data_IF_299632524902
#
_entry.id   IF_299632524902
#
_cell.length_a   1.000
_cell.length_b   1.000
_cell.length_c   1.000
_cell.angle_alpha   90.00
_cell.angle_beta   90.00
_cell.angle_gamma   90.00
#
_symmetry.space_group_name_H-M   'P 1'
#
loop_
_entity.id
_entity.type
_entity.pdbx_description
1 polymer ?
#
# COMPACT_ATOMS: atom_id res chain seq x y z
N UNK A 1 24.42 -7.70 -14.75
CA UNK A 1 24.77 -8.67 -13.89
C UNK A 1 25.94 -8.46 -13.10
N UNK A 2 25.54 -8.41 -12.06
CA UNK A 2 26.14 -8.29 -11.06
C UNK A 2 27.38 -9.39 -10.65
N UNK A 3 28.85 -8.97 -10.83
CA UNK A 3 29.66 -10.00 -10.34
C UNK A 3 30.32 -9.54 -8.83
N UNK A 4 30.68 -10.28 -8.40
CA UNK A 4 31.05 -10.19 -7.33
C UNK A 4 32.18 -8.60 -6.80
N UNK A 5 32.70 -8.65 -8.41
CA UNK A 5 33.47 -7.20 -8.38
C UNK A 5 32.85 -6.18 -8.59
N UNK A 6 31.59 -5.87 -8.96
CA UNK A 6 30.35 -4.96 -8.59
C UNK A 6 29.51 -4.62 -7.85
N UNK A 7 29.94 -5.36 -6.21
CA UNK A 7 29.13 -5.08 -5.35
C UNK A 7 29.96 -3.89 -4.73
N UNK A 8 29.08 -2.37 -4.58
CA UNK A 8 29.45 -1.15 -4.29
C UNK A 8 29.19 -1.50 -2.48
N UNK A 9 29.84 -3.08 -1.99
CA UNK A 9 29.39 -3.44 -0.62
C UNK A 9 30.82 -3.19 0.16
N UNK A 10 31.14 -2.17 1.08
CA UNK A 10 32.61 -1.44 1.53
C UNK A 10 32.90 -2.29 3.07
N UNK A 11 31.84 -3.24 3.18
CA UNK A 11 31.91 -3.94 4.61
C UNK A 11 30.91 -4.84 4.57
N UNK A 12 31.49 -6.52 5.34
CA UNK A 12 30.09 -7.07 5.51
C UNK A 12 29.70 -6.69 6.53
N UNK A 13 28.05 -6.93 6.68
CA UNK A 13 26.97 -6.70 7.29
C UNK A 13 25.91 -8.05 7.71
N UNK A 14 26.21 -8.47 8.85
CA UNK A 14 24.81 -9.29 9.24
C UNK A 14 23.94 -8.84 9.97
N UNK A 15 23.00 -9.79 9.45
CA UNK A 15 21.16 -9.26 9.66
C UNK A 15 21.16 -10.27 10.47
N UNK A 16 20.09 -10.99 11.74
CA UNK A 16 19.52 -11.88 12.37
C UNK A 16 18.19 -11.71 11.23
N UNK A 17 17.34 -12.83 10.81
CA UNK A 17 16.58 -12.55 10.57
C UNK A 17 15.80 -14.01 11.27
N UNK A 18 14.31 -13.29 11.43
CA UNK A 18 13.78 -14.07 12.65
C UNK A 18 12.06 -14.08 11.82
N UNK A 19 11.58 -15.51 11.94
CA UNK A 19 9.89 -15.57 11.59
C UNK A 19 9.87 -14.54 10.17
N UNK A 20 10.33 -14.54 9.06
CA UNK A 20 10.49 -14.34 7.74
C UNK A 20 10.63 -15.16 6.44
N UNK A 21 10.28 -14.78 5.51
CA UNK A 21 10.57 -15.59 4.17
C UNK A 21 11.36 -14.80 3.50
N UNK A 22 12.58 -15.59 3.35
CA UNK A 22 14.05 -15.50 2.73
C UNK A 22 13.62 -15.78 1.23
N UNK A 23 14.44 -14.25 0.72
CA UNK A 23 14.11 -14.37 -1.04
C UNK A 23 13.06 -14.71 -1.58
N UNK A 24 11.62 -13.88 -1.30
CA UNK A 24 10.58 -13.56 -1.43
C UNK A 24 10.06 -13.50 -2.85
N UNK A 25 11.22 -12.63 -3.25
CA UNK A 25 11.43 -12.11 -4.61
C UNK A 25 11.71 -13.08 -5.89
N UNK A 26 12.57 -14.11 -5.39
CA UNK A 26 12.84 -15.51 -6.60
C UNK A 26 11.45 -16.05 -6.98
N UNK A 27 10.11 -15.70 -6.25
CA UNK A 27 8.90 -16.85 -6.46
C UNK A 27 8.33 -15.89 -7.79
N UNK A 28 8.44 -14.51 -7.67
CA UNK A 28 8.22 -13.31 -8.71
C UNK A 28 8.99 -13.17 -10.31
N UNK A 29 10.28 -13.32 -9.58
CA UNK A 29 11.59 -12.88 -10.49
C UNK A 29 13.00 -13.82 -10.89
N UNK A 30 13.67 -13.25 -11.27
CA UNK A 30 14.58 -14.05 -11.85
C UNK A 30 15.58 -13.33 -10.88
N UNK A 31 15.80 -13.95 -9.72
CA UNK A 31 16.38 -13.55 -8.63
C UNK A 31 17.71 -13.98 -8.60
N UNK A 32 18.88 -13.16 -8.07
CA UNK A 32 20.15 -13.28 -7.68
C UNK A 32 20.50 -13.15 -6.31
N UNK A 33 20.59 -14.00 -5.27
CA UNK A 33 20.43 -13.70 -4.03
C UNK A 33 22.23 -13.10 -3.64
N UNK A 34 22.25 -12.50 -2.94
CA UNK A 34 23.58 -11.17 -2.64
C UNK A 34 24.05 -11.70 -1.02
N UNK A 35 24.89 -12.42 -0.67
CA UNK A 35 25.67 -12.67 0.33
C UNK A 35 25.53 -14.48 0.59
N UNK A 36 25.82 -14.56 1.71
CA UNK A 36 25.20 -16.20 2.33
C UNK A 36 24.38 -15.89 3.32
N UNK A 37 23.53 -16.75 3.12
CA UNK A 37 22.13 -16.75 3.94
C UNK A 37 22.70 -18.14 5.06
N UNK A 38 22.77 -17.96 6.68
CA UNK A 38 23.54 -19.26 7.33
C UNK A 38 21.78 -19.44 8.20
N UNK A 39 21.33 -20.80 8.10
CA UNK A 39 20.30 -21.22 9.23
C UNK A 39 20.67 -21.85 10.64
N UNK A 40 20.25 -21.16 11.56
CA UNK A 40 21.05 -22.01 13.00
C UNK A 40 19.70 -22.19 13.37
N UNK A 41 18.46 -22.50 13.36
CA UNK A 41 17.32 -22.74 13.83
C UNK A 41 16.52 -23.23 12.47
N UNK A 42 15.72 -24.43 12.85
CA UNK A 42 14.44 -25.32 12.19
C UNK A 42 13.87 -24.23 10.72
N UNK A 43 14.50 -24.45 10.05
CA UNK A 43 13.43 -23.19 9.12
C UNK A 43 13.29 -24.69 7.81
N UNK A 44 11.79 -23.96 7.26
CA UNK A 44 11.29 -25.02 6.12
C UNK A 44 11.79 -24.02 4.62
N UNK A 45 12.32 -24.45 3.82
CA UNK A 45 12.31 -24.62 2.15
C UNK A 45 11.60 -24.76 1.18
N UNK A 46 10.27 -23.54 0.33
CA UNK A 46 9.62 -23.87 -0.23
C UNK A 46 10.36 -24.19 -1.41
N UNK A 47 10.17 -24.76 -2.83
CA UNK A 47 10.39 -24.75 -4.12
C UNK A 47 8.86 -24.93 -5.13
N UNK A 48 9.32 -23.56 -5.78
CA UNK A 48 7.68 -23.49 -6.56
C UNK A 48 8.29 -23.92 -7.88
N UNK A 49 7.67 -24.99 -8.71
CA UNK A 49 7.63 -25.38 -10.02
C UNK A 49 6.94 -23.54 -11.02
N UNK A 50 7.40 -22.70 -11.80
CA UNK A 50 7.32 -22.14 -12.01
C UNK A 50 6.06 -22.07 -13.22
N UNK A 51 5.95 -22.82 -13.86
CA UNK A 51 5.41 -23.49 -14.95
C UNK A 51 3.94 -24.10 -14.32
N UNK A 52 3.98 -24.28 -13.11
CA UNK A 52 2.91 -25.12 -12.59
C UNK A 52 2.05 -24.58 -11.65
N UNK A 53 2.63 -23.13 -11.23
CA UNK A 53 2.25 -22.27 -10.68
C UNK A 53 1.34 -21.12 -11.73
N UNK A 54 2.09 -21.03 -13.10
CA UNK A 54 1.58 -20.18 -13.86
C UNK A 54 -0.17 -21.22 -14.27
N UNK A 55 0.41 -22.47 -15.33
CA UNK A 55 -0.85 -23.03 -15.22
C UNK A 55 -2.40 -23.43 -14.56
N UNK A 56 -1.86 -23.33 -13.25
CA UNK A 56 -2.74 -23.48 -11.78
C UNK A 56 -3.44 -22.41 -12.03
N UNK A 57 -2.94 -21.11 -11.96
CA UNK A 57 -3.11 -19.76 -11.68
C UNK A 57 -4.27 -19.37 -13.20
N UNK A 58 -3.70 -19.90 -14.29
CA UNK A 58 -4.66 -19.62 -15.67
C UNK A 58 -6.05 -20.02 -15.27
N UNK A 59 -6.00 -21.08 -14.46
CA UNK A 59 -7.58 -21.42 -14.65
C UNK A 59 -8.55 -20.75 -13.75
N UNK A 60 -8.09 -19.86 -12.82
CA UNK A 60 -8.78 -19.06 -12.82
C UNK A 60 -8.41 -17.61 -13.18
N UNK A 61 -9.75 -16.74 -13.87
CA UNK A 61 -9.15 -15.66 -14.36
C UNK A 61 -9.18 -14.63 -13.23
N UNK A 62 -10.02 -14.21 -12.39
CA UNK A 62 -9.72 -13.91 -11.28
C UNK A 62 -7.66 -13.68 -10.54
N UNK A 63 -7.80 -14.86 -10.10
CA UNK A 63 -6.34 -15.18 -9.60
C UNK A 63 -5.71 -14.59 -10.48
N UNK A 64 -5.88 -15.09 -11.60
CA UNK A 64 -4.92 -14.64 -12.94
C UNK A 64 -4.49 -13.25 -13.16
N UNK A 65 -5.59 -12.47 -13.08
CA UNK A 65 -5.85 -11.13 -13.27
C UNK A 65 -4.95 -10.46 -11.92
N UNK A 66 -5.09 -10.52 -10.60
CA UNK A 66 -4.43 -10.34 -9.47
C UNK A 66 -3.42 -10.44 -9.39
N UNK A 67 -2.29 -11.78 -9.86
CA UNK A 67 -1.76 -12.08 -9.67
C UNK A 67 -0.37 -11.20 -11.07
N UNK A 68 -1.18 -11.27 -11.98
CA UNK A 68 -0.50 -10.37 -12.76
C UNK A 68 -0.44 -8.93 -12.68
N UNK A 69 -1.30 -8.14 -11.98
CA UNK A 69 -0.65 -7.16 -11.38
C UNK A 69 0.01 -6.72 -9.95
N UNK A 70 -0.08 -7.67 -9.39
CA UNK A 70 1.07 -8.24 -8.28
C UNK A 70 2.35 -7.82 -8.83
N UNK A 71 2.89 -9.28 -9.63
CA UNK A 71 3.97 -9.05 -10.13
C UNK A 71 4.49 -7.88 -10.90
N UNK A 72 3.24 -7.26 -11.66
CA UNK A 72 3.99 -6.49 -12.61
C UNK A 72 4.23 -5.09 -11.55
N UNK A 73 3.30 -4.76 -10.52
CA UNK A 73 3.59 -3.83 -9.45
C UNK A 73 5.37 -4.20 -8.34
N UNK A 74 5.41 -5.35 -7.94
CA UNK A 74 6.33 -5.65 -7.51
C UNK A 74 7.67 -5.51 -8.34
N UNK A 75 7.56 -5.91 -9.59
CA UNK A 75 9.11 -5.49 -10.64
C UNK A 75 9.37 -4.29 -11.11
N UNK A 76 8.12 -3.39 -10.87
CA UNK A 76 8.49 -2.07 -11.19
C UNK A 76 8.87 -1.20 -9.82
N UNK A 77 8.94 -2.08 -8.25
CA UNK A 77 9.54 -1.65 -7.41
C UNK A 77 10.72 -2.17 -7.07
N UNK A 78 10.45 -3.54 -7.45
CA UNK A 78 12.21 -3.96 -7.62
C UNK A 78 13.32 -3.35 -8.44
N UNK A 79 13.08 -3.15 -9.64
CA UNK A 79 13.74 -2.43 -10.77
C UNK A 79 13.73 -1.11 -10.25
N UNK A 80 13.34 -0.03 -9.92
CA UNK A 80 13.36 1.34 -9.38
C UNK A 80 13.87 1.49 -7.83
N UNK A 81 13.99 0.25 -7.17
CA UNK A 81 14.51 0.68 -6.38
C UNK A 81 15.82 0.67 -5.98
N UNK A 82 16.48 2.37 -5.97
CA UNK A 82 17.73 2.88 -6.21
C UNK A 82 17.91 3.59 -5.74
N UNK A 83 19.18 3.94 -4.77
CA UNK A 83 19.49 5.08 -3.47
C UNK A 83 19.65 6.59 -4.32
N UNK A 84 19.22 7.52 -4.47
CA UNK A 84 19.25 7.68 -3.18
C UNK A 84 17.72 7.71 -2.67
N UNK A 85 16.78 6.84 -3.33
CA UNK A 85 15.59 7.47 -3.83
C UNK A 85 14.54 6.54 -2.80
N UNK A 86 15.70 4.99 -2.79
CA UNK A 86 15.25 3.64 -1.90
C UNK A 86 16.55 3.25 -1.62
N UNK A 87 16.42 2.43 -0.31
CA UNK A 87 17.69 1.39 -0.13
C UNK A 87 17.48 0.42 -2.12
N UNK A 88 18.79 -0.41 -1.53
CA UNK A 88 18.72 -1.51 -2.65
C UNK A 88 18.32 -2.43 -1.83
N UNK A 89 17.30 -2.80 -3.32
CA UNK A 89 16.53 -4.80 -2.68
C UNK A 89 17.67 -5.77 -1.97
N UNK A 90 16.93 -6.50 -1.57
CA UNK A 90 18.24 -7.30 -0.11
C UNK A 90 16.95 -8.73 -0.08
N UNK A 91 17.46 -9.39 -0.23
CA UNK A 91 17.44 -11.22 0.17
C UNK A 91 15.97 -11.43 1.62
N UNK A 92 16.24 -10.41 1.87
CA UNK A 92 14.51 -10.13 3.44
C UNK A 92 13.51 -9.38 3.00
N UNK A 93 13.95 -8.12 2.33
CA UNK A 93 13.14 -7.28 2.06
C UNK A 93 13.20 -6.58 0.47
N UNK A 94 12.11 -6.14 -0.01
CA UNK A 94 12.41 -5.19 -1.25
C UNK A 94 11.46 -3.64 -1.17
N UNK A 95 11.64 -3.02 -1.11
CA UNK A 95 11.06 -1.57 -0.66
C UNK A 95 10.02 -1.13 -1.43
N UNK A 96 9.09 -0.85 0.12
CA UNK A 96 7.35 -0.52 -1.00
C UNK A 96 6.87 -1.53 -1.42
N UNK A 97 6.59 -3.19 -1.21
CA UNK A 97 6.88 -4.57 -1.74
C UNK A 97 5.50 -4.88 -0.54
N UNK A 98 5.31 -3.90 0.35
CA UNK A 98 3.93 -4.62 1.70
C UNK A 98 2.42 -4.49 0.55
N UNK A 99 1.92 -5.85 1.17
CA UNK A 99 0.88 -5.81 0.35
C UNK A 99 -0.51 -4.94 -0.01
N UNK A 100 -0.37 -4.24 1.04
CA UNK A 100 -1.42 -2.84 1.19
C UNK A 100 -0.88 -1.86 -0.15
N UNK A 101 0.79 -1.74 -0.23
CA UNK A 101 1.21 -0.54 -0.95
C UNK A 101 1.02 -1.58 -2.35
N UNK A 102 1.40 -2.48 -2.47
CA UNK A 102 1.24 -3.09 -3.99
C UNK A 102 0.01 -3.25 -4.05
N UNK A 103 -1.37 -3.41 -3.43
CA UNK A 103 -2.50 -3.57 -4.01
C UNK A 103 -3.23 -1.91 -4.34
N UNK A 104 -2.66 -1.05 -3.08
CA UNK A 104 -3.27 0.36 -3.49
C UNK A 104 -2.64 1.02 -4.47
N UNK A 105 -1.72 -0.06 -5.17
CA UNK A 105 -0.94 0.41 -6.81
C UNK A 105 -1.94 -0.57 -8.26
N UNK A 106 -2.06 -1.65 -7.51
CA UNK A 106 -3.30 -2.16 -8.67
C UNK A 106 -4.29 -0.65 -9.66
N UNK A 107 -4.35 -1.60 -10.70
CA UNK A 107 -5.91 -1.27 -11.38
C UNK A 107 -7.21 -1.07 -10.22
N UNK A 108 -7.97 -0.34 -10.00
CA UNK A 108 -9.52 -0.13 -9.44
C UNK A 108 -10.04 -1.49 -9.05
N UNK A 109 -10.16 -1.87 -10.68
CA UNK A 109 -11.20 -3.26 -10.78
C UNK A 109 -10.50 -4.13 -9.43
N UNK A 110 -9.42 -4.69 -9.57
CA UNK A 110 -8.20 -5.89 -9.03
C UNK A 110 -8.79 -5.65 -7.38
N UNK A 111 -8.64 -3.78 -7.19
CA UNK A 111 -8.74 -3.68 -5.53
C UNK A 111 -9.93 -3.72 -5.15
N UNK A 112 -10.82 -3.58 -5.94
CA UNK A 112 -12.88 -3.99 -5.96
C UNK A 112 -13.17 -5.31 -5.40
N UNK A 113 -12.12 -5.98 -6.14
CA UNK A 113 -12.30 -7.63 -6.16
C UNK A 113 -11.65 -8.06 -4.62
N UNK A 114 -10.52 -7.79 -4.63
CA UNK A 114 -9.64 -8.16 -3.60
C UNK A 114 -10.65 -7.32 -2.04
N UNK A 115 -11.03 -6.07 -2.26
CA UNK A 115 -12.10 -5.86 -1.33
C UNK A 115 -13.33 -6.19 -0.81
N UNK A 116 -13.75 -6.89 -1.72
CA UNK A 116 -15.01 -7.66 -1.95
C UNK A 116 -15.06 -8.92 -1.06
N UNK A 117 -13.94 -9.85 -1.57
CA UNK A 117 -13.33 -11.18 -1.05
C UNK A 117 -13.25 -10.53 0.80
N UNK A 118 -12.37 -9.74 0.70
CA UNK A 118 -12.33 -9.33 1.76
C UNK A 118 -13.55 -8.95 2.84
N UNK A 119 -14.31 -8.47 2.42
CA UNK A 119 -15.74 -8.49 2.86
C UNK A 119 -16.34 -9.48 3.28
N UNK A 120 -16.04 -10.49 2.33
CA UNK A 120 -16.87 -12.02 2.91
C UNK A 120 -16.20 -12.65 3.91
N UNK A 121 -14.85 -12.35 4.25
CA UNK A 121 -14.57 -13.07 5.25
C UNK A 121 -14.98 -12.20 6.71
N UNK A 122 -15.54 -11.03 6.93
CA UNK A 122 -15.90 -10.26 7.90
C UNK A 122 -17.47 -10.95 8.40
N UNK A 123 -17.88 -11.76 6.90
CA UNK A 123 -19.32 -11.98 7.54
C UNK A 123 -19.35 -12.94 8.60
N UNK A 124 -18.23 -13.84 8.49
CA UNK A 124 -17.97 -15.28 9.31
C UNK A 124 -17.48 -15.30 10.39
N UNK A 125 -17.17 -14.07 10.94
CA UNK A 125 -16.35 -13.79 12.25
C UNK A 125 -17.75 -13.01 13.07
N UNK A 126 -18.65 -12.58 12.51
CA UNK A 126 -20.17 -11.23 13.49
C UNK A 126 -20.78 -12.46 14.32
N UNK A 127 -20.89 -13.19 15.52
CA UNK A 127 -21.83 -13.12 15.88
C UNK A 127 -23.65 -12.35 15.85
N UNK A 128 -24.26 -13.37 15.93
CA UNK A 128 -25.63 -12.55 15.69
C UNK A 128 -26.35 -11.92 16.25
N UNK A 129 -26.06 -10.87 17.40
CA UNK A 129 -26.29 -9.47 18.04
C UNK A 129 -26.37 -8.47 17.91
N UNK A 130 -25.61 -8.02 16.72
CA UNK A 130 -25.13 -6.97 15.64
C UNK A 130 -25.59 -6.87 14.45
N UNK A 131 -26.70 -7.06 13.95
CA UNK A 131 -26.41 -7.08 11.99
C UNK A 131 -26.89 -6.06 11.43
N UNK A 132 -27.57 -5.59 12.38
CA UNK A 132 -28.96 -4.01 11.18
C UNK A 132 -27.49 -2.90 11.63
N UNK A 133 -26.96 -2.96 12.51
CA UNK A 133 -25.75 -1.60 12.54
C UNK A 133 -24.57 -1.53 11.95
N UNK A 134 -24.16 -2.76 12.05
CA UNK A 134 -22.93 -3.35 11.28
C UNK A 134 -23.21 -3.40 9.45
N UNK A 135 -24.84 -3.83 9.69
CA UNK A 135 -25.03 -3.59 8.17
C UNK A 135 -25.11 -2.95 7.30
N UNK A 136 -25.70 -1.17 7.64
CA UNK A 136 -25.04 -0.16 7.21
C UNK A 136 -24.19 0.09 7.10
N UNK A 137 -23.54 0.50 7.92
CA UNK A 137 -21.56 0.21 7.84
C UNK A 137 -20.82 0.03 6.75
N UNK A 138 -21.71 -1.61 6.74
CA UNK A 138 -20.81 -2.59 6.19
C UNK A 138 -21.22 -1.77 4.38
N UNK A 139 -22.62 -2.02 4.04
CA UNK A 139 -23.18 -1.45 3.01
C UNK A 139 -22.42 0.33 2.63
N UNK A 140 -22.34 0.98 3.10
CA UNK A 140 -21.11 2.13 3.07
C UNK A 140 -19.63 1.66 2.91
N UNK A 141 -19.81 0.95 3.65
CA UNK A 141 -17.73 0.32 3.34
C UNK A 141 -17.84 -0.44 1.78
N UNK A 142 -19.34 -0.95 1.22
CA UNK A 142 -18.98 -1.31 0.10
C UNK A 142 -18.94 -0.74 -1.39
N UNK A 143 -19.75 0.37 -0.35
CA UNK A 143 -19.72 1.05 -1.53
C UNK A 143 -18.98 2.45 -1.93
N UNK A 144 -18.19 2.78 -0.91
CA UNK A 144 -16.76 3.48 -0.66
C UNK A 144 -15.72 2.31 -1.63
N UNK A 145 -15.56 0.78 -1.65
CA UNK A 145 -14.94 0.18 -2.09
C UNK A 145 -15.04 0.01 -3.36
N UNK A 146 -16.17 0.04 -3.94
CA UNK A 146 -16.96 0.31 -5.16
C UNK A 146 -16.63 1.49 -6.29
N UNK A 147 -16.72 2.72 -5.45
CA UNK A 147 -16.00 4.10 -5.57
C UNK A 147 -14.49 4.15 -5.65
N UNK A 148 -14.06 3.60 -5.21
CA UNK A 148 -12.30 3.24 -5.13
C UNK A 148 -12.05 4.64 -4.15
N UNK A 149 -12.85 4.87 -3.52
CA UNK A 149 -12.46 5.87 -1.70
C UNK A 149 -11.41 4.70 -0.76
N UNK A 150 -11.71 3.41 -1.15
CA UNK A 150 -10.93 2.75 0.01
C UNK A 150 -10.54 1.39 -0.75
N UNK A 151 -9.99 0.86 0.19
CA UNK A 151 -9.62 -0.76 0.11
C UNK A 151 -9.58 -1.73 1.23
N UNK A 152 -10.29 -2.99 0.82
CA UNK A 152 -10.10 -3.98 2.22
C UNK A 152 -9.41 -4.99 2.37
N UNK A 153 -8.45 -5.22 3.37
CA UNK A 153 -7.49 -6.51 2.89
C UNK A 153 -7.59 -7.26 3.89
N UNK A 154 -7.39 -8.57 3.55
CA UNK A 154 -6.95 -9.68 4.73
C UNK A 154 -5.49 -9.60 5.31
N UNK A 155 -5.61 -9.26 6.32
CA UNK A 155 -4.36 -9.48 7.13
C UNK A 155 -3.54 -10.95 7.04
N UNK A 156 -2.17 -11.07 7.13
CA UNK A 156 -1.58 -12.50 7.57
C UNK A 156 -2.16 -12.93 8.78
N UNK A 157 -2.60 -12.17 9.75
CA UNK A 157 -3.54 -13.10 10.71
C UNK A 157 -4.90 -13.24 10.73
N UNK A 158 -5.02 -12.88 9.40
CA UNK A 158 -6.76 -12.98 9.43
C UNK A 158 -7.98 -12.39 9.67
N UNK A 159 -7.37 -10.94 9.96
CA UNK A 159 -7.78 -9.70 10.42
C UNK A 159 -8.15 -8.65 9.30
N UNK A 160 -9.31 -8.28 9.38
CA UNK A 160 -9.19 -7.17 7.72
C UNK A 160 -9.37 -6.04 8.42
N UNK A 161 -8.44 -5.77 7.61
CA UNK A 161 -7.86 -3.94 7.70
C UNK A 161 -8.40 -3.32 6.42
N UNK A 162 -8.76 -1.92 6.85
CA UNK A 162 -9.07 -0.96 5.71
C UNK A 162 -7.86 0.13 5.46
N UNK A 163 -7.45 0.19 4.17
CA UNK A 163 -6.62 0.79 3.36
C UNK A 163 -7.15 2.17 2.54
N UNK A 164 -6.76 3.41 2.97
CA UNK A 164 -6.97 4.35 1.88
C UNK A 164 -5.40 5.23 1.82
N UNK A 165 -5.88 6.26 0.41
CA UNK A 165 -4.84 6.45 -0.32
C UNK A 165 -5.54 7.84 0.60
N UNK A 166 -4.57 8.91 1.11
CA UNK A 166 -4.75 10.17 1.49
C UNK A 166 -3.88 10.74 1.12
N UNK A 167 -3.99 12.25 0.05
CA UNK A 167 -3.19 13.14 0.07
C UNK A 167 -2.88 14.43 1.08
N UNK A 168 -2.14 14.52 2.09
CA UNK A 168 -2.07 15.79 2.77
C UNK A 168 -1.42 16.56 2.57
N UNK A 169 -1.59 18.32 2.67
CA UNK A 169 -0.46 19.19 2.45
C UNK A 169 -0.02 19.90 3.54
N UNK A 170 1.21 19.58 4.07
CA UNK A 170 2.03 19.91 5.09
C UNK A 170 2.68 21.56 4.57
N UNK A 171 1.53 22.41 4.35
CA UNK A 171 2.02 23.96 4.26
C UNK A 171 2.77 24.60 5.84
N UNK A 172 4.03 24.94 5.31
CA UNK A 172 4.45 25.68 5.99
C UNK A 172 4.99 27.36 6.16
N UNK A 173 4.70 27.74 6.86
CA UNK A 173 5.08 29.61 6.72
C UNK A 173 6.45 29.57 7.46
N UNK A 174 7.02 30.76 6.71
CA UNK A 174 8.76 31.64 7.20
C UNK A 174 9.07 31.29 8.66
N UNK A 175 8.27 31.20 9.48
CA UNK A 175 8.47 31.07 10.90
C UNK A 175 8.45 29.50 11.40
N UNK A 176 8.33 28.77 10.62
CA UNK A 176 8.29 26.97 10.45
C UNK A 176 7.13 26.41 11.14
N UNK A 177 6.12 27.67 11.16
CA UNK A 177 4.84 27.09 11.61
C UNK A 177 3.93 26.41 10.88
N UNK A 178 2.91 25.26 11.07
CA UNK A 178 2.34 24.19 10.00
C UNK A 178 0.85 24.86 9.90
N UNK A 179 0.15 24.73 9.30
CA UNK A 179 -1.08 25.28 9.02
C UNK A 179 -1.51 23.79 8.77
N UNK A 180 -2.46 23.33 10.00
CA UNK A 180 -3.49 22.80 10.29
C UNK A 180 -5.00 22.81 10.34
N UNK A 181 -5.79 21.71 10.06
CA UNK A 181 -7.00 21.71 10.20
C UNK A 181 -7.54 21.50 11.72
N UNK A 182 -7.92 22.69 12.34
CA UNK A 182 -8.62 22.54 14.08
C UNK A 182 -10.08 21.77 14.34
N UNK A 183 -10.64 21.53 13.03
CA UNK A 183 -12.10 21.76 13.38
C UNK A 183 -12.74 21.01 11.98
N UNK A 184 -13.85 20.08 11.44
CA UNK A 184 -14.77 19.93 10.79
C UNK A 184 -16.23 20.91 11.35
N UNK A 185 -16.60 21.35 10.26
CA UNK A 185 -17.96 21.73 10.25
C UNK A 185 -19.16 20.57 9.93
N UNK A 186 -19.88 20.39 10.72
CA UNK A 186 -20.82 18.62 10.07
C UNK A 186 -22.02 19.35 10.04
N UNK A 187 -22.84 19.86 9.26
CA UNK A 187 -24.40 20.68 9.32
C UNK A 187 -24.62 21.44 10.28
N UNK A 188 -25.85 20.91 10.85
CA UNK A 188 -26.73 21.58 12.12
C UNK A 188 -25.82 21.33 13.73
N UNK A 189 -25.10 22.71 13.50
CA UNK A 189 -24.44 23.82 14.65
C UNK A 189 -23.08 22.95 15.19
N UNK A 190 -22.44 21.71 14.84
CA UNK A 190 -21.10 20.82 15.91
C UNK A 190 -20.23 21.25 14.89
N UNK A 191 -19.32 21.65 15.64
CA UNK A 191 -17.84 21.82 14.92
C UNK A 191 -17.11 20.88 15.80
N UNK A 192 -16.77 19.89 15.09
CA UNK A 192 -16.01 18.84 15.40
C UNK A 192 -15.13 19.05 15.50
N UNK A 193 -13.66 19.00 16.58
CA UNK A 193 -12.21 19.41 17.30
C UNK A 193 -11.86 18.32 16.37
N UNK A 194 -10.57 18.75 15.19
CA UNK A 194 -9.81 17.54 14.71
C UNK A 194 -8.77 18.40 14.59
N UNK A 195 -7.39 17.86 14.82
CA UNK A 195 -5.87 18.44 14.75
C UNK A 195 -5.05 17.48 13.52
N UNK A 196 -5.79 17.92 11.66
CA UNK A 196 -5.09 17.07 10.81
C UNK A 196 -4.79 18.19 9.62
N UNK A 197 -3.87 17.48 8.99
CA UNK A 197 -3.23 18.44 7.70
C UNK A 197 -4.67 18.84 6.63
N UNK A 198 -4.31 19.65 6.62
CA UNK A 198 -5.21 19.47 5.01
C UNK A 198 -5.19 18.75 3.48
N UNK A 199 -6.17 17.74 3.83
CA UNK A 199 -5.73 16.68 2.61
C UNK A 199 -6.96 16.05 2.35
N UNK A 200 -7.16 14.96 1.79
CA UNK A 200 -8.70 14.28 0.94
C UNK A 200 -7.66 12.99 0.60
N UNK A 201 -8.76 12.18 0.59
CA UNK A 201 -8.31 10.66 -0.20
C UNK A 201 -8.91 10.61 -1.42
N UNK A 202 -7.97 9.96 -2.16
CA UNK A 202 -7.41 9.87 -3.57
C UNK A 202 -8.66 9.37 -3.92
N UNK A 203 -9.44 9.86 -5.14
CA UNK A 203 -10.43 9.19 -5.72
C UNK A 203 -9.81 8.67 -6.59
N UNK A 204 -10.91 7.24 -7.63
CA UNK A 204 -11.07 6.58 -8.33
C UNK A 204 -10.06 7.42 -9.73
N UNK A 205 -9.47 6.97 -10.05
CA UNK A 205 -8.65 7.22 -11.76
C UNK A 205 -7.91 8.50 -11.35
N UNK A 206 -7.81 9.07 -10.55
CA UNK A 206 -6.64 10.46 -10.28
C UNK A 206 -5.50 10.11 -10.10
N UNK A 207 -4.61 11.01 -10.68
CA UNK A 207 -3.27 11.01 -10.66
C UNK A 207 -3.27 11.91 -9.34
N UNK A 208 -1.98 11.39 -8.56
CA UNK A 208 -1.72 12.74 -7.28
C UNK A 208 -1.50 14.29 -7.60
N UNK A 209 -2.01 14.61 -9.20
CA UNK A 209 -1.74 15.43 -9.22
C UNK A 209 -3.38 16.22 -9.16
N UNK A 210 -3.95 15.65 -9.63
CA UNK A 210 -5.76 15.86 -10.14
C UNK A 210 -5.80 15.63 -8.48
N UNK A 211 -5.41 14.84 -7.51
CA UNK A 211 -5.79 14.59 -6.13
C UNK A 211 -5.87 16.42 -5.39
N UNK A 212 -4.20 16.50 -5.60
CA UNK A 212 -3.49 18.36 -5.40
C UNK A 212 -4.37 19.06 -6.14
N UNK A 213 -4.51 19.49 -7.12
CA UNK A 213 -5.48 20.23 -7.76
C UNK A 213 -7.11 20.71 -7.21
N UNK A 214 -7.21 19.40 -6.66
CA UNK A 214 -8.46 18.96 -6.18
C UNK A 214 -8.61 19.61 -4.86
N UNK A 215 -7.97 19.43 -3.97
CA UNK A 215 -7.65 20.13 -2.69
C UNK A 215 -7.43 21.39 -2.69
N UNK A 216 -6.37 21.78 -3.82
CA UNK A 216 -6.48 23.41 -3.73
C UNK A 216 -7.41 24.20 -4.01
N UNK A 217 -8.25 23.46 -4.87
CA UNK A 217 -9.96 23.86 -5.14
C UNK A 217 -11.01 23.82 -4.47
N UNK A 218 -10.76 22.89 -3.69
CA UNK A 218 -12.28 22.76 -2.98
C UNK A 218 -12.25 22.75 -1.42
N UNK A 219 -10.53 22.70 -0.81
CA UNK A 219 -10.51 22.57 0.74
C UNK A 219 -9.73 23.72 0.82
N UNK A 220 -8.97 24.52 -0.25
CA UNK A 220 -7.88 25.45 0.23
C UNK A 220 -7.80 26.73 -0.36
N UNK A 221 -9.40 26.32 -1.05
CA UNK A 221 -9.47 27.83 -2.35
C UNK A 221 -8.80 29.40 -1.62
N UNK A 222 -9.12 29.67 -0.62
CA UNK A 222 -8.63 31.07 -0.56
C UNK A 222 -6.91 31.71 -0.39
N UNK A 223 -6.18 30.02 -0.40
CA UNK A 223 -4.72 29.84 0.05
C UNK A 223 -3.97 29.25 -1.30
N UNK A 224 -5.03 29.15 -2.20
CA UNK A 224 -4.34 28.68 -3.35
C UNK A 224 -3.61 29.18 -4.67
N UNK A 225 -3.78 30.52 -4.36
CA UNK A 225 -2.78 31.17 -5.35
C UNK A 225 -1.30 32.18 -4.46
N UNK A 226 -1.63 31.44 -3.03
CA UNK A 226 -0.44 32.00 -2.03
C UNK A 226 0.18 31.34 -1.43
N UNK A 227 0.33 29.45 -2.01
CA UNK A 227 0.93 28.57 -1.40
C UNK A 227 1.76 28.47 -2.90
N UNK A 228 3.30 27.77 -2.30
CA UNK A 228 3.98 27.12 -3.78
C UNK A 228 4.52 25.67 -3.43
N UNK A 229 4.18 25.21 -4.04
CA UNK A 229 4.88 23.64 -3.40
C UNK A 229 6.61 23.71 -3.88
N UNK A 230 6.84 22.68 -2.70
CA UNK A 230 8.08 22.78 -2.86
C UNK A 230 8.65 21.12 -2.96
N UNK A 231 8.08 20.13 -2.52
CA UNK A 231 8.07 18.84 -2.90
C UNK A 231 6.80 17.58 -2.25
N UNK A 232 7.13 16.39 -2.53
CA UNK A 232 6.02 15.45 -2.32
C UNK A 232 6.96 14.39 -1.51
N UNK A 233 6.31 13.81 -0.70
CA UNK A 233 6.72 13.02 0.25
C UNK A 233 5.90 12.38 0.37
N UNK A 234 6.30 10.93 0.40
CA UNK A 234 5.32 9.34 1.06
C UNK A 234 5.44 9.35 2.72
N UNK A 235 4.80 9.53 3.52
CA UNK A 235 4.91 9.34 4.52
C UNK A 235 4.15 7.76 4.45
N UNK A 236 5.55 6.78 4.71
CA UNK A 236 5.63 5.06 4.70
C UNK A 236 4.76 4.65 5.78
#
# INVERSE_FOLDING_TARGET
IQTADASGVLEDTFTPVQKAWLAEAALWLHWIHVGTALVEEHSQVMVCHAESVIRTMMKNRVICDITKEYCRHFHIRTTGATPPKAPWPTDIEVPFTDWASLVVAMRQEVQVVIGLRALEVLKTSSGFLNRTLLGQTRNKLKEQIQDGLSTVLVTNTGEVQRVTCVVAFRITRFDGKVFVQVGKHSGEQQIKPSMELPGSLHKKGESPDDVRRRILATKLGPLSEIVKLRGFDKDS
#
